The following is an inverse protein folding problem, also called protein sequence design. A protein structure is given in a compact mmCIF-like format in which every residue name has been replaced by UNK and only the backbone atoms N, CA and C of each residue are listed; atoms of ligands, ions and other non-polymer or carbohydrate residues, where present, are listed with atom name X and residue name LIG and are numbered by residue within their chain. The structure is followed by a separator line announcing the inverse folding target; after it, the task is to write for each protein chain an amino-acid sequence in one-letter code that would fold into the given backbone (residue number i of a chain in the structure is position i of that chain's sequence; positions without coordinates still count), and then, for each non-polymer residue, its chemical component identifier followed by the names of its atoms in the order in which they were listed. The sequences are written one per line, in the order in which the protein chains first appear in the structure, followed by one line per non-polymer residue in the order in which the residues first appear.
data_IF_726698290460
#
_entry.id   IF_726698290460
#
_cell.length_a   1.000
_cell.length_b   1.000
_cell.length_c   1.000
_cell.angle_alpha   90.00
_cell.angle_beta   90.00
_cell.angle_gamma   90.00
#
_symmetry.space_group_name_H-M   'P 1'
#
loop_
_entity.id
_entity.type
_entity.pdbx_description
1 polymer ?
#
# COMPACT_ATOMS: atom_id res chain seq x y z
N UNK A 1 -1.50 25.91 -19.94
CA UNK A 1 -1.76 25.29 -19.35
C UNK A 1 -2.96 26.16 -18.07
N UNK A 2 -4.44 25.83 -18.16
CA UNK A 2 -5.07 26.19 -16.87
C UNK A 2 -4.73 25.24 -15.56
N UNK A 3 -5.35 26.61 -14.43
CA UNK A 3 -5.15 25.86 -13.36
C UNK A 3 -6.01 24.30 -13.27
N UNK A 4 -6.82 24.17 -13.62
CA UNK A 4 -7.81 23.07 -14.15
C UNK A 4 -7.33 21.81 -14.69
N UNK A 5 -6.51 22.41 -15.60
CA UNK A 5 -5.55 21.58 -16.70
C UNK A 5 -4.64 20.66 -15.78
N UNK A 6 -4.08 21.34 -14.91
CA UNK A 6 -2.84 20.63 -14.16
C UNK A 6 -3.42 19.98 -13.25
N UNK A 7 -4.57 20.26 -12.38
CA UNK A 7 -5.29 19.63 -11.43
C UNK A 7 -5.80 18.03 -12.31
N UNK A 8 -6.35 18.55 -13.08
CA UNK A 8 -7.02 16.79 -13.91
C UNK A 8 -5.96 16.05 -14.18
N UNK A 9 -4.56 16.51 -15.02
CA UNK A 9 -3.79 15.76 -14.84
C UNK A 9 -3.10 14.97 -13.68
N UNK A 10 -2.32 15.72 -12.49
CA UNK A 10 -2.09 15.26 -11.22
C UNK A 10 -3.77 13.97 -10.82
N UNK A 11 -4.92 14.55 -10.76
CA UNK A 11 -5.55 13.30 -10.57
C UNK A 11 -5.56 12.08 -11.14
N UNK A 12 -5.59 12.33 -12.19
CA UNK A 12 -5.65 10.94 -12.92
C UNK A 12 -4.65 10.50 -12.66
N UNK A 13 -2.96 10.86 -13.24
CA UNK A 13 -2.02 10.22 -13.01
C UNK A 13 -1.85 9.79 -11.45
N UNK A 14 -2.31 10.19 -10.24
CA UNK A 14 -2.52 9.68 -9.21
C UNK A 14 -3.38 8.24 -8.99
N UNK A 15 -4.20 8.69 -9.90
CA UNK A 15 -5.46 7.31 -9.67
C UNK A 15 -4.74 6.33 -10.39
N UNK A 16 -4.06 6.54 -11.49
CA UNK A 16 -3.39 5.50 -12.11
C UNK A 16 -2.37 5.09 -11.87
N UNK A 17 -1.31 5.44 -11.03
CA UNK A 17 -0.74 5.18 -10.20
C UNK A 17 -1.09 4.45 -9.03
N UNK A 18 -2.34 4.61 -8.23
CA UNK A 18 -2.40 3.72 -7.38
C UNK A 18 -3.04 2.61 -7.91
N UNK A 19 -3.93 2.69 -9.09
CA UNK A 19 -4.46 1.48 -9.60
C UNK A 19 -3.08 0.41 -10.24
N UNK A 20 -2.17 0.78 -10.74
CA UNK A 20 -0.97 0.34 -10.72
C UNK A 20 -0.31 -0.91 -9.78
N UNK A 21 -0.48 0.34 -8.52
CA UNK A 21 0.15 -0.25 -7.50
C UNK A 21 -1.05 -0.89 -6.83
N UNK A 22 -2.17 -1.30 -7.06
CA UNK A 22 -3.30 -2.16 -6.57
C UNK A 22 -2.94 -3.84 -7.43
N UNK A 23 -2.85 -3.82 -9.02
CA UNK A 23 -2.38 -5.06 -9.22
C UNK A 23 -0.92 -5.13 -8.98
N UNK A 24 -0.13 -4.76 -8.73
CA UNK A 24 1.23 -4.78 -8.04
C UNK A 24 0.87 -5.78 -6.82
N UNK A 25 0.22 -5.36 -5.97
CA UNK A 25 -0.04 -6.26 -4.99
C UNK A 25 -0.80 -7.58 -5.38
N UNK A 26 -1.62 -7.66 -6.06
CA UNK A 26 -2.40 -8.99 -6.57
C UNK A 26 -0.77 -9.83 -7.06
N UNK A 27 -0.15 -9.00 -7.44
CA UNK A 27 0.77 -10.04 -8.55
C UNK A 27 2.43 -10.08 -8.04
N UNK A 28 2.27 -9.95 -6.60
CA UNK A 28 3.67 -10.12 -5.57
C UNK A 28 3.05 -11.39 -5.11
N UNK A 29 3.81 -12.46 -5.16
CA UNK A 29 4.29 -13.31 -4.65
C UNK A 29 4.42 -13.27 -2.95
N UNK A 30 5.42 -12.46 -3.30
CA UNK A 30 6.25 -12.13 -1.68
C UNK A 30 5.35 -11.38 -0.69
N UNK A 31 5.21 -11.64 0.33
CA UNK A 31 4.88 -10.78 1.65
C UNK A 31 5.26 -9.60 1.72
N UNK A 32 6.93 -9.72 1.36
CA UNK A 32 7.61 -8.96 2.01
C UNK A 32 7.36 -7.15 0.40
N UNK A 33 7.30 -8.52 -0.70
CA UNK A 33 6.98 -7.34 -1.72
C UNK A 33 5.55 -6.56 -1.47
N UNK A 34 4.55 -7.63 -1.41
CA UNK A 34 3.26 -7.08 -0.97
C UNK A 34 2.98 -6.00 0.01
N UNK A 35 3.98 -6.06 1.19
CA UNK A 35 3.56 -5.45 2.31
C UNK A 35 4.17 -3.69 1.51
N UNK A 36 5.82 -3.75 0.48
CA UNK A 36 6.02 -2.73 0.68
C UNK A 36 5.35 -1.76 -0.69
N UNK A 37 4.90 -2.43 -1.53
CA UNK A 37 3.86 -1.91 -2.74
C UNK A 37 2.53 -1.49 -1.89
N UNK A 38 1.91 -1.95 -0.99
CA UNK A 38 0.53 -1.82 -0.23
C UNK A 38 0.65 -0.56 0.52
N UNK A 39 2.42 -0.49 1.02
CA UNK A 39 2.63 0.96 1.94
C UNK A 39 3.21 2.25 0.66
N UNK A 40 3.71 2.12 0.28
CA UNK A 40 4.19 3.20 -0.62
C UNK A 40 3.86 3.83 -1.81
N UNK A 41 3.27 3.16 -2.69
CA UNK A 41 3.08 3.07 -3.74
C UNK A 41 1.13 3.97 -3.66
N UNK A 42 0.39 3.32 -3.31
CA UNK A 42 -1.07 3.83 -2.91
C UNK A 42 -0.93 5.84 -2.30
N UNK A 43 0.36 5.62 -1.68
CA UNK A 43 0.15 6.91 -0.61
C UNK A 43 0.94 8.09 -1.63
N UNK A 44 2.07 7.16 -2.63
CA UNK A 44 2.12 8.64 -3.52
C UNK A 44 0.66 8.77 -4.47
N UNK A 45 0.49 7.78 -5.05
CA UNK A 45 -1.32 8.18 -5.63
C UNK A 45 -2.42 9.04 -5.33
N UNK A 46 -2.52 8.64 -3.84
CA UNK A 46 -3.23 9.34 -2.99
C UNK A 46 -2.35 11.03 -2.93
N UNK A 47 -1.39 11.29 -2.48
CA UNK A 47 -0.54 12.24 -2.32
C UNK A 47 -1.09 13.32 -3.72
N UNK A 48 -0.57 12.46 -4.54
CA UNK A 48 -0.48 13.35 -5.84
C UNK A 48 -2.70 13.20 -6.67
N UNK A 49 -3.24 13.14 -6.09
CA UNK A 49 -4.74 12.84 -5.84
C UNK A 49 -5.22 14.38 -5.29
N UNK A 50 -4.50 14.36 -3.98
CA UNK A 50 -5.24 15.51 -2.85
C UNK A 50 -4.54 17.02 -3.50
N UNK A 51 -3.00 16.62 -3.98
CA UNK A 51 -2.51 18.01 -5.13
C UNK A 51 -3.29 18.44 -5.96
N UNK A 52 -3.75 17.63 -6.80
CA UNK A 52 -4.74 18.34 -7.80
C UNK A 52 -6.06 19.20 -7.44
N UNK A 53 -6.18 18.44 -6.24
CA UNK A 53 -7.72 18.44 -5.54
C UNK A 53 -7.75 19.74 -5.12
N UNK A 54 -6.52 20.29 -4.34
CA UNK A 54 -6.04 21.34 -3.68
C UNK A 54 -6.00 22.57 -4.39
N UNK A 55 -5.16 21.95 -5.84
CA UNK A 55 -5.21 22.84 -6.51
C UNK A 55 -6.35 23.23 -7.27
N UNK A 56 -7.52 22.37 -7.22
CA UNK A 56 -8.75 22.55 -8.37
C UNK A 56 -9.93 23.62 -7.12
N UNK A 57 -9.84 22.72 -6.18
CA UNK A 57 -10.42 23.41 -5.12
C UNK A 57 -10.27 25.20 -4.25
N UNK A 58 -8.79 25.29 -4.61
CA UNK A 58 -8.36 26.72 -3.98
C UNK A 58 -8.78 27.07 -2.91
N UNK A 59 -8.24 28.30 -2.59
CA UNK A 59 -8.26 28.97 -1.85
C UNK A 59 -8.70 28.57 -0.14
N UNK A 60 -9.99 28.66 0.34
CA UNK A 60 -10.37 27.81 1.81
C UNK A 60 -10.13 26.46 1.92
N UNK A 61 -10.32 25.91 0.61
CA UNK A 61 -10.16 24.23 0.91
C UNK A 61 -8.90 23.68 1.17
N UNK A 62 -8.21 24.33 0.24
CA UNK A 62 -6.45 23.42 0.47
C UNK A 62 -5.66 23.49 1.54
N UNK A 63 -6.10 24.17 2.35
CA UNK A 63 -5.45 23.90 3.81
C UNK A 63 -6.16 22.64 4.61
N UNK A 64 -7.57 22.34 4.18
CA UNK A 64 -8.51 21.15 4.68
C UNK A 64 -7.86 20.00 3.65
N UNK A 65 -7.34 20.54 2.34
CA UNK A 65 -6.73 19.18 1.82
C UNK A 65 -5.11 18.40 2.05
N UNK A 66 -5.01 19.43 2.83
CA UNK A 66 -3.43 19.25 2.62
C UNK A 66 -3.32 18.74 3.94
N UNK A 67 -3.97 18.68 5.35
CA UNK A 67 -4.12 18.36 6.73
C UNK A 67 -4.69 17.02 6.13
N UNK A 68 -5.47 16.57 5.41
CA UNK A 68 -5.82 14.89 4.80
C UNK A 68 -4.90 14.40 4.68
N UNK A 69 -3.38 14.86 3.72
CA UNK A 69 -2.98 14.43 2.79
C UNK A 69 -1.49 14.56 4.26
N UNK A 70 -1.42 15.22 5.11
CA UNK A 70 -0.72 15.41 5.94
C UNK A 70 -0.79 14.12 7.28
N UNK A 71 -2.16 13.82 7.81
CA UNK A 71 -2.82 13.00 8.33
C UNK A 71 -2.72 11.70 7.83
N UNK A 72 -2.57 11.33 6.60
CA UNK A 72 -2.90 10.25 6.13
C UNK A 72 -1.15 9.50 5.96
N UNK A 73 -0.41 10.63 6.03
CA UNK A 73 0.81 10.47 5.33
C UNK A 73 1.65 9.99 6.94
N UNK A 74 1.00 10.62 7.93
CA UNK A 74 1.35 10.36 8.97
C UNK A 74 1.30 8.70 10.00
N UNK A 75 -0.48 8.68 9.29
CA UNK A 75 -0.82 7.17 9.90
C UNK A 75 -0.70 5.75 9.20
N UNK A 76 -0.39 5.87 7.62
CA UNK A 76 0.38 4.91 7.15
C UNK A 76 1.23 4.16 7.34
N UNK A 77 2.19 4.91 8.38
CA UNK A 77 3.37 4.36 8.32
C UNK A 77 3.22 3.51 9.73
N UNK A 78 2.40 4.36 10.80
CA UNK A 78 1.91 3.65 12.10
C UNK A 78 1.03 2.60 11.81
N UNK A 79 0.34 2.88 11.02
CA UNK A 79 -0.60 1.36 10.73
C UNK A 79 -0.18 0.19 10.10
N UNK A 80 0.94 0.47 9.32
CA UNK A 80 2.22 -0.63 8.40
C UNK A 80 2.61 -1.20 9.79
N UNK A 81 3.47 -0.41 10.49
CA UNK A 81 4.35 -0.84 11.67
C UNK A 81 3.19 -1.93 12.89
N UNK A 82 2.05 -0.94 12.83
CA UNK A 82 1.26 -1.97 13.76
C UNK A 82 0.89 -3.36 13.24
N UNK A 83 0.76 -3.42 12.09
CA UNK A 83 0.44 -4.57 11.41
C UNK A 83 1.52 -5.33 11.54
N UNK A 84 2.93 -5.33 11.47
CA UNK A 84 4.33 -6.00 11.16
C UNK A 84 3.87 -6.20 13.22
N UNK A 85 3.99 -5.65 13.57
CA UNK A 85 4.14 -5.83 14.94
C UNK A 85 3.11 -6.95 15.31
N UNK A 86 1.76 -6.81 14.92
CA UNK A 86 0.96 -8.18 15.17
C UNK A 86 0.99 -9.13 14.55
N UNK A 87 1.89 -9.04 13.12
CA UNK A 87 2.01 -10.62 12.46
C UNK A 87 3.02 -11.00 13.39
N UNK A 88 3.89 -10.09 13.91
CA UNK A 88 5.36 -10.47 14.64
C UNK A 88 5.31 -11.45 15.80
N UNK A 89 3.97 -10.75 16.90
CA UNK A 89 2.94 -11.04 17.83
C UNK A 89 2.78 -12.44 17.64
N UNK A 90 2.26 -12.69 16.47
CA UNK A 90 1.61 -14.34 16.85
C UNK A 90 2.68 -15.21 15.39
N UNK A 91 3.64 -15.28 15.62
CA UNK A 91 4.78 -16.18 15.44
C UNK A 91 4.35 -17.57 14.95
N UNK A 92 3.65 -18.16 15.90
CA UNK A 92 3.07 -19.67 16.55
C UNK A 92 2.03 -20.19 15.42
N UNK A 93 1.20 -19.16 15.22
CA UNK A 93 0.60 -19.78 14.06
C UNK A 93 0.43 -19.60 12.82
N UNK A 94 1.35 -18.58 12.00
CA UNK A 94 1.88 -18.57 10.57
C UNK A 94 2.73 -19.54 10.38
N UNK A 95 4.09 -19.33 11.59
CA UNK A 95 5.14 -20.11 10.89
C UNK A 95 4.78 -21.69 11.65
N UNK A 96 3.90 -21.88 12.19
CA UNK A 96 3.69 -23.63 12.47
C UNK A 96 3.10 -23.69 11.32
N UNK A 97 2.37 -22.96 10.31
CA UNK A 97 2.06 -23.70 9.23
C UNK A 97 2.29 -23.63 8.17
N UNK A 98 3.86 -22.57 7.72
CA UNK A 98 4.93 -22.68 6.75
C UNK A 98 5.58 -24.02 7.36
N UNK A 99 5.85 -24.11 8.70
CA UNK A 99 6.67 -25.37 8.84
C UNK A 99 5.35 -26.84 8.14
N UNK A 100 4.71 -26.93 8.74
CA UNK A 100 3.92 -27.66 8.99
C UNK A 100 3.89 -27.96 7.17
N UNK A 101 3.96 -27.00 6.38
CA UNK A 101 3.47 -27.49 4.46
C UNK A 101 4.80 -27.88 4.31
N UNK A 102 6.00 -27.11 4.63
CA UNK A 102 7.33 -27.81 4.15
C UNK A 102 7.89 -28.94 5.14
N UNK A 103 7.73 -29.22 6.37
CA UNK A 103 7.51 -30.57 6.52
C UNK A 103 6.57 -31.95 6.09
N UNK A 104 5.36 -31.50 5.52
CA UNK A 104 4.59 -32.28 5.04
C UNK A 104 5.04 -32.64 3.22
N UNK A 105 5.78 -31.53 2.46
CA UNK A 105 6.50 -31.76 1.71
C UNK A 105 7.62 -32.58 1.41
N UNK A 106 8.38 -32.12 2.18
CA UNK A 106 9.83 -33.06 2.62
C UNK A 106 9.27 -34.60 3.29
N UNK A 107 8.15 -34.93 3.67
CA UNK A 107 7.90 -36.73 3.93
C UNK A 107 6.90 -37.11 2.55
N UNK A 108 6.41 -36.33 1.58
CA UNK A 108 5.82 -36.76 0.58
C UNK A 108 7.04 -37.10 -0.30
N UNK A 109 8.54 -36.28 -0.63
CA UNK A 109 9.60 -36.39 -1.38
C UNK A 109 10.12 -37.46 -1.13
N UNK A 110 9.85 -37.90 0.33
CA UNK A 110 11.01 -38.98 1.22
C UNK A 110 9.83 -40.64 0.82
N UNK A 111 8.53 -40.36 0.66
CA UNK A 111 7.83 -41.33 0.98
C UNK A 111 8.37 -41.86 -1.00
N UNK A 112 7.69 -41.26 -1.82
CA UNK A 112 8.08 -40.93 -3.68
C UNK A 112 9.82 -41.47 -3.96
N UNK A 113 10.84 -41.39 -2.75
CA UNK A 113 12.31 -41.84 -2.95
C UNK A 113 12.05 -43.28 -1.88
#
# INVERSE_FOLDING_TARGET
MSVNGVAGVLMVSGAAWALIAAVGVLRFDDVFSRMHAATKAPTLGLLLVLAGAALRLGGWHAPKVALVGVLVFLTAPVGAHLIGRAVHRSPGDLEIRIDTVDELAEADEAREG
#
